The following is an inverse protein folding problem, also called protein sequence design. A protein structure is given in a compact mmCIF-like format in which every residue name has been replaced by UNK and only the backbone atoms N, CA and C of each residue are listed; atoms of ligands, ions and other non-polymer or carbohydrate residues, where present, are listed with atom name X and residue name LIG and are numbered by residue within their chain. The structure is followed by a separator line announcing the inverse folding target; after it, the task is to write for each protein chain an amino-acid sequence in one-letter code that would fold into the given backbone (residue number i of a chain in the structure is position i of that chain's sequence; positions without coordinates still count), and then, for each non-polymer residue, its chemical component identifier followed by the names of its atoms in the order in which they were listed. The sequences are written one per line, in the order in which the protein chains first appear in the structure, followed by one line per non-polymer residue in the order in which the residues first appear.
data_IF_567509451025
#
_entry.id   IF_567509451025
#
_cell.length_a   1.000
_cell.length_b   1.000
_cell.length_c   1.000
_cell.angle_alpha   90.00
_cell.angle_beta   90.00
_cell.angle_gamma   90.00
#
_symmetry.space_group_name_H-M   'P 1'
#
loop_
_entity.id
_entity.type
_entity.pdbx_description
1 polymer ?
#
# COMPACT_ATOMS: atom_id res chain seq x y z
N UNK A 1 -35.33 29.38 -3.96
CA UNK A 1 -33.78 30.17 -3.94
C UNK A 1 -34.19 31.39 -4.97
N UNK A 2 -34.69 32.81 -3.87
CA UNK A 2 -34.28 34.45 -4.41
C UNK A 2 -33.28 34.77 -4.19
N UNK A 3 -32.62 35.69 -4.77
CA UNK A 3 -31.11 36.64 -4.67
C UNK A 3 -32.11 38.01 -4.33
N UNK A 4 -31.77 38.25 -2.93
CA UNK A 4 -31.43 40.11 -2.21
C UNK A 4 -30.30 40.36 -2.19
N UNK A 5 -30.13 41.54 -1.86
CA UNK A 5 -29.34 42.91 -1.92
C UNK A 5 -29.24 43.20 -0.62
N UNK A 6 -28.76 42.79 0.70
CA UNK A 6 -28.89 42.63 2.56
C UNK A 6 -28.06 43.52 2.28
N UNK A 7 -28.35 45.25 3.49
CA UNK A 7 -26.84 45.48 3.87
C UNK A 7 -26.04 45.01 4.64
N UNK A 8 -24.68 45.59 4.58
CA UNK A 8 -23.68 45.12 5.28
C UNK A 8 -23.56 44.49 6.93
N UNK A 9 -24.58 45.69 7.29
CA UNK A 9 -24.67 46.13 8.80
C UNK A 9 -25.99 44.97 9.61
N UNK A 10 -26.34 44.19 8.56
CA UNK A 10 -27.42 43.59 8.99
C UNK A 10 -26.91 41.91 8.76
N UNK A 11 -25.64 41.44 8.09
CA UNK A 11 -25.18 40.31 8.34
C UNK A 11 -24.30 39.87 9.17
N UNK A 12 -24.18 38.59 9.56
CA UNK A 12 -23.45 38.64 10.79
C UNK A 12 -22.41 36.95 10.21
N UNK A 13 -21.31 36.62 10.41
CA UNK A 13 -21.16 34.81 10.36
C UNK A 13 -21.85 34.08 11.10
N UNK A 14 -22.39 33.00 10.25
CA UNK A 14 -22.72 31.76 11.15
C UNK A 14 -22.38 31.34 11.65
N UNK A 15 -22.31 30.59 13.14
CA UNK A 15 -21.11 29.15 13.63
C UNK A 15 -21.43 28.24 12.52
N UNK A 16 -22.54 28.04 12.14
CA UNK A 16 -22.75 27.03 11.19
C UNK A 16 -21.63 27.12 9.83
N UNK A 17 -21.12 28.15 9.69
CA UNK A 17 -20.25 28.36 8.33
C UNK A 17 -18.83 27.24 8.89
N UNK A 18 -18.69 26.64 7.78
CA UNK A 18 -17.75 25.38 7.95
C UNK A 18 -15.84 26.26 8.55
N UNK A 19 -16.06 27.30 7.73
CA UNK A 19 -14.81 28.43 8.06
C UNK A 19 -14.99 29.61 8.85
N UNK A 20 -15.95 29.32 9.78
CA UNK A 20 -16.29 30.16 11.12
C UNK A 20 -15.44 30.78 11.91
N UNK A 21 -13.96 30.77 11.95
CA UNK A 21 -13.05 30.74 13.09
C UNK A 21 -13.10 32.39 13.18
N UNK A 22 -12.29 32.66 14.49
CA UNK A 22 -12.40 33.74 14.57
C UNK A 22 -11.42 35.02 14.07
N UNK A 23 -10.44 34.87 13.29
CA UNK A 23 -9.47 35.09 12.86
C UNK A 23 -10.11 35.98 11.41
N UNK A 24 -10.39 37.11 10.84
CA UNK A 24 -10.49 37.23 9.75
C UNK A 24 -9.87 36.68 8.51
N UNK A 25 -10.16 35.99 7.27
CA UNK A 25 -9.61 35.68 6.63
C UNK A 25 -9.10 36.70 5.64
N UNK A 26 -7.84 35.85 5.22
CA UNK A 26 -7.20 37.17 3.91
C UNK A 26 -7.41 37.16 2.97
N UNK A 27 -7.60 38.27 2.12
CA UNK A 27 -8.75 38.89 1.12
C UNK A 27 -7.87 39.42 -0.01
N UNK A 28 -6.80 39.73 0.24
CA UNK A 28 -5.90 40.84 -0.03
C UNK A 28 -5.93 40.31 -1.88
N UNK A 29 -6.23 38.82 -2.63
CA UNK A 29 -6.11 38.82 -3.68
C UNK A 29 -8.04 38.77 -4.17
N UNK A 30 -8.74 38.94 -3.52
CA UNK A 30 -10.41 39.04 -4.25
C UNK A 30 -10.75 40.52 -3.99
N UNK A 31 -9.74 41.18 -3.05
CA UNK A 31 -10.38 42.97 -2.70
C UNK A 31 -10.56 43.99 -3.63
N UNK A 32 -8.93 43.69 -4.78
CA UNK A 32 -9.55 44.45 -6.34
C UNK A 32 -10.46 44.64 -6.64
N UNK A 33 -10.98 43.26 -6.80
CA UNK A 33 -11.88 42.67 -8.07
C UNK A 33 -13.48 43.16 -7.39
N UNK A 34 -14.18 43.41 -6.53
CA UNK A 34 -14.87 43.09 -5.20
C UNK A 34 -15.08 44.66 -5.10
N UNK A 35 -13.76 45.52 -4.94
CA UNK A 35 -13.92 46.86 -5.27
C UNK A 35 -14.25 47.30 -6.43
N UNK A 36 -14.09 46.94 -7.95
CA UNK A 36 -14.42 47.16 -9.15
C UNK A 36 -15.11 46.73 -9.60
N UNK A 37 -15.89 45.48 -9.60
CA UNK A 37 -17.15 44.83 -9.93
C UNK A 37 -17.87 43.96 -8.56
N UNK A 38 -18.02 44.66 -7.59
CA UNK A 38 -18.73 44.45 -6.22
C UNK A 38 -18.88 42.68 -6.47
N UNK A 39 -19.74 42.52 -5.61
CA UNK A 39 -19.77 40.82 -5.31
C UNK A 39 -20.37 40.15 -6.33
N UNK A 40 -19.88 39.31 -7.44
CA UNK A 40 -20.41 38.82 -8.64
C UNK A 40 -21.54 37.43 -7.82
N UNK A 41 -20.73 36.32 -7.19
CA UNK A 41 -20.85 34.89 -6.72
C UNK A 41 -21.97 35.88 -5.27
N UNK A 42 -23.22 35.44 -4.93
CA UNK A 42 -24.25 35.75 -4.04
C UNK A 42 -23.56 34.84 -2.80
N UNK A 43 -23.57 35.56 -1.46
CA UNK A 43 -23.40 34.41 -0.39
C UNK A 43 -24.64 33.54 0.09
N UNK A 44 -24.53 32.58 0.69
CA UNK A 44 -25.40 31.80 1.76
C UNK A 44 -25.66 32.28 2.83
N UNK A 45 -27.04 32.65 2.90
CA UNK A 45 -27.55 33.57 4.55
C UNK A 45 -28.83 32.47 4.80
N UNK A 46 -29.05 32.83 6.50
CA UNK A 46 -30.63 32.28 6.63
C UNK A 46 -30.53 33.50 7.81
N UNK A 47 -31.61 33.71 8.27
CA UNK A 47 -32.58 34.23 9.29
C UNK A 47 -32.03 34.31 10.41
N UNK A 48 -31.53 35.21 11.07
CA UNK A 48 -31.12 35.31 12.13
C UNK A 48 -32.39 35.92 13.16
N UNK A 49 -32.24 35.75 14.97
CA UNK A 49 -33.15 35.34 15.95
C UNK A 49 -33.75 37.01 15.67
N UNK A 50 -32.77 37.92 15.00
CA UNK A 50 -32.92 39.58 14.98
C UNK A 50 -34.29 39.64 13.36
N UNK A 51 -35.41 40.40 13.74
CA UNK A 51 -35.88 40.44 12.54
C UNK A 51 -35.04 41.56 11.43
N UNK A 52 -34.77 41.09 9.85
CA UNK A 52 -34.44 41.50 9.23
C UNK A 52 -32.75 41.74 9.10
N UNK A 53 -32.19 40.96 10.22
CA UNK A 53 -30.50 40.52 9.98
C UNK A 53 -30.48 38.95 9.72
N UNK A 54 -29.74 38.53 9.15
CA UNK A 54 -29.16 37.10 8.35
C UNK A 54 -27.55 36.72 8.87
N UNK A 55 -27.64 35.52 8.56
CA UNK A 55 -26.30 34.99 9.59
C UNK A 55 -25.67 34.29 8.49
N UNK A 56 -24.36 34.64 7.72
CA UNK A 56 -23.81 34.05 6.46
C UNK A 56 -23.63 32.25 6.46
N UNK A 57 -23.76 31.39 6.24
CA UNK A 57 -23.72 29.88 6.26
C UNK A 57 -22.55 29.81 4.97
N UNK A 58 -22.59 30.68 4.41
CA UNK A 58 -21.05 30.26 3.06
C UNK A 58 -20.85 32.14 2.74
N UNK A 59 -20.09 32.05 1.87
CA UNK A 59 -19.31 33.21 1.39
C UNK A 59 -18.47 34.41 2.13
N UNK A 60 -17.83 33.43 3.52
CA UNK A 60 -16.87 34.77 4.47
C UNK A 60 -16.34 35.49 3.98
N UNK A 61 -15.51 35.51 2.93
CA UNK A 61 -14.59 35.73 2.49
C UNK A 61 -14.87 36.52 1.46
N UNK A 62 -15.90 37.29 1.09
CA UNK A 62 -16.54 37.88 -0.05
C UNK A 62 -17.28 39.08 1.06
N UNK A 63 -17.80 38.30 2.19
CA UNK A 63 -18.50 39.76 3.66
C UNK A 63 -16.87 40.36 4.09
N UNK A 64 -15.81 39.65 4.26
CA UNK A 64 -14.94 40.17 4.80
C UNK A 64 -14.11 41.42 3.94
N UNK A 65 -13.91 41.10 2.59
CA UNK A 65 -13.73 41.89 1.54
C UNK A 65 -14.60 42.88 1.31
N UNK A 66 -15.73 42.81 1.50
CA UNK A 66 -16.63 44.04 1.45
C UNK A 66 -16.69 44.94 2.24
N UNK A 67 -16.51 44.57 3.37
CA UNK A 67 -16.55 45.40 5.18
C UNK A 67 -15.16 46.15 4.65
N UNK A 68 -13.83 45.42 4.37
CA UNK A 68 -12.81 46.41 3.89
C UNK A 68 -12.58 47.58 2.76
N UNK A 69 -13.77 46.84 1.75
CA UNK A 69 -13.93 47.53 0.84
C UNK A 69 -14.91 49.10 1.51
N UNK A 70 -15.96 48.50 2.36
CA UNK A 70 -16.61 49.62 2.84
C UNK A 70 -15.95 50.72 3.48
N UNK A 71 -14.82 50.32 4.50
CA UNK A 71 -13.75 51.02 5.15
C UNK A 71 -13.15 51.89 3.95
N UNK A 72 -12.65 51.51 2.87
CA UNK A 72 -12.23 52.47 1.94
C UNK A 72 -12.73 54.01 1.46
N UNK A 73 -13.95 53.75 1.88
CA UNK A 73 -15.07 55.02 1.13
C UNK A 73 -16.15 54.53 0.63
N UNK A 74 -16.86 53.18 0.64
CA UNK A 74 -18.09 53.09 0.29
C UNK A 74 -19.26 52.71 0.77
N UNK A 75 -20.07 53.91 1.14
CA UNK A 75 -21.24 53.96 2.14
C UNK A 75 -22.17 53.22 1.05
N UNK A 76 -23.16 52.64 1.92
CA UNK A 76 -24.20 51.98 1.40
C UNK A 76 -24.36 50.21 0.56
N UNK A 77 -22.91 49.63 1.22
CA UNK A 77 -23.00 48.14 0.31
C UNK A 77 -23.89 47.70 0.84
N UNK A 78 -24.34 46.94 -0.01
CA UNK A 78 -25.21 45.65 -0.32
C UNK A 78 -24.62 44.22 -0.64
N UNK A 79 -24.72 43.59 -0.14
CA UNK A 79 -24.25 42.20 -0.59
C UNK A 79 -25.63 41.22 -1.61
N UNK A 80 -25.35 40.45 -3.07
CA UNK A 80 -26.11 39.46 -3.24
C UNK A 80 -25.95 38.14 -2.31
N UNK A 81 -27.34 37.88 -1.77
CA UNK A 81 -27.78 36.69 -0.77
C UNK A 81 -28.86 35.98 -1.49
N UNK A 82 -28.25 34.36 -1.54
CA UNK A 82 -29.70 33.38 -1.04
C UNK A 82 -29.51 33.26 0.18
N UNK A 83 -31.17 33.57 0.45
CA UNK A 83 -31.44 33.40 1.91
C UNK A 83 -32.51 31.39 1.70
N UNK A 84 -31.16 31.03 2.19
CA UNK A 84 -31.82 29.50 2.95
C UNK A 84 -33.42 29.63 3.78
N UNK A 85 -33.94 28.18 3.37
CA UNK A 85 -35.24 28.38 3.72
C UNK A 85 -35.37 28.25 5.65
N UNK A 86 -36.29 27.86 6.57
CA UNK A 86 -36.02 27.82 7.83
C UNK A 86 -35.57 26.52 7.90
N UNK A 87 -34.25 26.47 8.14
CA UNK A 87 -33.73 24.72 8.53
C UNK A 87 -32.85 24.97 9.55
N UNK A 88 -32.38 23.67 9.93
CA UNK A 88 -31.79 23.72 11.32
C UNK A 88 -30.01 23.46 11.21
N UNK A 89 -29.22 23.89 11.86
CA UNK A 89 -27.88 24.12 12.04
C UNK A 89 -27.24 22.71 11.55
N UNK A 90 -27.74 21.81 10.62
CA UNK A 90 -26.87 20.75 9.91
C UNK A 90 -27.09 20.94 9.03
N UNK A 91 -27.97 21.50 8.11
CA UNK A 91 -28.58 22.18 6.59
C UNK A 91 -27.81 23.30 6.54
N UNK A 92 -27.38 23.78 7.66
CA UNK A 92 -26.83 25.24 6.86
C UNK A 92 -25.60 24.72 6.55
N UNK A 93 -25.09 23.86 8.15
CA UNK A 93 -23.68 23.37 7.62
C UNK A 93 -23.56 22.59 6.27
N UNK A 94 -24.27 21.77 5.90
CA UNK A 94 -24.36 20.99 4.53
C UNK A 94 -24.11 21.97 3.59
N UNK A 95 -25.01 23.05 3.56
CA UNK A 95 -24.87 23.89 2.36
C UNK A 95 -23.61 24.67 2.36
N UNK A 96 -22.61 24.98 3.62
CA UNK A 96 -21.31 25.36 3.84
C UNK A 96 -20.55 24.49 3.24
N UNK A 97 -20.48 23.38 3.37
CA UNK A 97 -19.73 22.43 2.88
C UNK A 97 -19.72 22.18 1.59
N UNK A 98 -20.83 21.85 0.93
CA UNK A 98 -21.01 21.93 -0.25
C UNK A 98 -20.51 22.76 -1.21
N UNK A 99 -20.52 23.99 -0.66
CA UNK A 99 -20.61 25.37 -1.27
C UNK A 99 -18.79 25.20 -1.46
N UNK A 100 -18.04 24.99 -0.27
CA UNK A 100 -17.10 24.70 -0.08
C UNK A 100 -15.89 24.01 -1.12
N UNK A 101 -16.35 22.65 -1.13
CA UNK A 101 -16.43 21.68 -1.65
C UNK A 101 -16.53 21.59 -3.35
N UNK A 102 -17.39 22.46 -3.68
CA UNK A 102 -17.29 22.77 -5.07
C UNK A 102 -16.59 23.84 -5.79
N UNK A 103 -16.00 24.64 -4.91
CA UNK A 103 -14.51 25.48 -5.27
C UNK A 103 -13.11 24.35 -4.74
N UNK A 104 -13.04 24.00 -3.56
CA UNK A 104 -11.59 23.16 -3.32
C UNK A 104 -12.39 21.90 -2.11
N UNK A 105 -11.72 20.62 -2.55
CA UNK A 105 -11.77 20.02 -1.61
C UNK A 105 -11.29 20.47 -0.09
N UNK A 106 -11.80 20.42 0.66
CA UNK A 106 -11.62 20.81 2.11
C UNK A 106 -10.75 19.42 2.71
N UNK A 107 -9.14 19.81 3.50
CA UNK A 107 -8.22 19.14 3.73
C UNK A 107 -9.24 17.80 4.51
N UNK A 108 -8.79 16.50 5.15
CA UNK A 108 -9.70 15.72 5.53
C UNK A 108 -9.46 15.90 7.24
N UNK A 109 -9.14 16.64 7.76
CA UNK A 109 -9.07 17.27 8.90
C UNK A 109 -10.06 17.95 9.23
N UNK A 110 -10.44 19.33 8.44
CA UNK A 110 -11.42 19.44 8.14
C UNK A 110 -12.96 19.00 7.88
N UNK A 111 -12.78 18.07 7.21
CA UNK A 111 -13.95 17.19 6.81
C UNK A 111 -14.47 16.66 7.95
N UNK A 112 -13.40 15.75 8.73
CA UNK A 112 -13.88 15.40 9.92
C UNK A 112 -14.37 16.16 11.33
N UNK A 113 -13.45 17.68 11.37
CA UNK A 113 -14.23 18.24 12.09
C UNK A 113 -16.14 18.76 12.17
N UNK A 114 -16.48 18.95 10.74
CA UNK A 114 -17.48 18.97 10.15
C UNK A 114 -18.18 17.80 10.05
N UNK A 115 -18.15 16.55 9.65
CA UNK A 115 -18.99 15.85 9.47
C UNK A 115 -19.07 14.91 11.31
N UNK A 116 -17.85 15.34 12.23
CA UNK A 116 -18.48 14.81 13.79
C UNK A 116 -19.70 16.20 14.09
N UNK A 117 -19.65 17.58 13.46
CA UNK A 117 -20.65 18.26 14.09
C UNK A 117 -21.62 17.76 13.58
N UNK A 118 -21.75 17.42 12.59
CA UNK A 118 -23.24 17.14 11.33
C UNK A 118 -23.82 15.47 12.50
N UNK A 119 -22.68 14.68 12.53
CA UNK A 119 -23.81 13.74 13.35
C UNK A 119 -23.98 14.14 14.94
N UNK A 120 -23.11 14.94 15.77
CA UNK A 120 -24.09 15.79 16.87
C UNK A 120 -24.74 16.64 17.04
N UNK A 121 -25.42 17.09 16.09
CA UNK A 121 -26.67 17.54 14.91
C UNK A 121 -27.88 16.52 14.80
N UNK A 122 -27.54 15.27 14.88
CA UNK A 122 -28.17 14.16 14.81
C UNK A 122 -28.32 13.52 13.44
N UNK A 123 -27.35 13.91 12.44
CA UNK A 123 -26.94 13.42 11.14
C UNK A 123 -26.53 11.71 10.75
N UNK A 124 -27.29 11.09 10.38
CA UNK A 124 -26.91 10.04 10.43
C UNK A 124 -25.37 9.17 9.69
N UNK A 125 -24.82 8.47 9.29
CA UNK A 125 -23.28 8.52 8.16
C UNK A 125 -24.06 8.37 6.66
N UNK A 126 -25.12 7.41 6.71
CA UNK A 126 -25.75 7.55 6.07
C UNK A 126 -26.67 8.87 5.04
N UNK A 127 -26.95 9.50 5.62
CA UNK A 127 -27.70 10.57 5.56
C UNK A 127 -25.78 11.90 4.86
N UNK A 128 -25.05 11.65 5.67
CA UNK A 128 -24.04 12.46 5.43
C UNK A 128 -23.44 12.10 3.86
N UNK A 129 -22.90 10.57 3.86
CA UNK A 129 -23.47 9.82 2.33
C UNK A 129 -23.90 10.35 1.20
N UNK A 130 -25.11 10.57 1.42
CA UNK A 130 -26.40 10.81 0.23
C UNK A 130 -25.99 11.99 -0.16
N UNK A 131 -26.09 12.83 0.77
CA UNK A 131 -25.57 14.34 1.13
C UNK A 131 -24.54 14.83 -0.38
N UNK A 132 -23.38 14.44 0.81
CA UNK A 132 -21.72 14.48 -0.32
C UNK A 132 -21.34 13.93 -1.38
N UNK A 133 -22.63 12.77 -2.28
CA UNK A 133 -22.58 11.66 -2.88
C UNK A 133 -21.03 11.05 -2.46
N UNK A 134 -20.95 10.33 -1.28
CA UNK A 134 -19.97 9.44 -0.83
C UNK A 134 -20.37 7.96 -0.57
N UNK A 135 -19.79 6.92 -0.19
CA UNK A 135 -19.86 5.66 0.22
C UNK A 135 -19.80 6.13 2.00
N UNK A 136 -20.92 5.38 2.67
CA UNK A 136 -20.58 5.21 4.17
C UNK A 136 -19.16 5.23 4.16
N UNK A 137 -18.46 4.26 3.81
CA UNK A 137 -17.39 3.65 4.17
C UNK A 137 -16.63 4.94 3.78
N UNK A 138 -16.44 6.01 2.75
CA UNK A 138 -15.35 6.95 2.93
C UNK A 138 -15.72 7.91 4.05
N UNK A 139 -17.42 8.14 4.50
CA UNK A 139 -17.72 8.75 5.87
C UNK A 139 -16.89 8.41 6.89
N UNK A 140 -17.37 7.21 7.25
CA UNK A 140 -16.71 6.06 8.33
C UNK A 140 -15.54 6.37 8.68
N UNK A 141 -14.21 6.45 7.54
CA UNK A 141 -12.91 6.68 7.38
C UNK A 141 -12.47 8.00 7.50
N UNK A 142 -13.23 9.23 7.48
CA UNK A 142 -13.12 10.92 8.04
C UNK A 142 -13.28 11.12 9.10
N UNK A 143 -14.64 9.90 9.92
CA UNK A 143 -14.91 10.37 11.42
C UNK A 143 -13.91 9.46 12.33
N UNK A 144 -13.32 8.60 11.47
CA UNK A 144 -11.98 7.69 12.34
C UNK A 144 -10.73 8.76 12.76
N UNK A 145 -10.63 9.83 12.11
CA UNK A 145 -9.62 10.49 13.01
C UNK A 145 -9.70 11.16 14.01
N UNK A 146 -11.42 10.92 14.55
CA UNK A 146 -11.29 11.54 16.11
C UNK A 146 -11.17 10.43 17.03
N UNK A 147 -9.99 9.33 16.74
CA UNK A 147 -9.79 8.49 17.41
C UNK A 147 -8.13 8.75 17.59
N UNK A 148 -7.81 9.83 16.62
CA UNK A 148 -6.24 10.49 16.95
C UNK A 148 -5.90 11.37 18.09
N UNK A 149 -4.50 11.27 18.45
CA UNK A 149 -4.07 12.18 19.66
C UNK A 149 -4.05 13.71 18.82
N UNK A 150 -4.68 15.04 19.42
CA UNK A 150 -4.77 16.31 18.72
C UNK A 150 -3.05 16.22 17.59
N UNK A 151 -2.42 16.29 18.17
CA UNK A 151 -0.76 16.65 17.54
C UNK A 151 -1.00 15.34 16.33
N UNK A 152 -1.43 14.19 16.22
CA UNK A 152 -1.21 13.36 14.96
C UNK A 152 -1.85 13.90 14.07
N UNK A 153 -3.43 14.39 14.24
CA UNK A 153 -4.02 15.09 13.48
C UNK A 153 -3.60 16.37 12.96
N UNK A 154 -2.89 17.06 13.95
CA UNK A 154 -2.24 18.58 13.57
C UNK A 154 -1.00 18.03 12.32
N UNK A 155 -0.07 17.45 12.74
CA UNK A 155 0.95 16.97 11.85
C UNK A 155 0.43 16.34 10.73
N UNK A 156 -0.54 15.49 10.49
CA UNK A 156 -1.58 15.20 8.87
C UNK A 156 -1.93 16.58 8.34
N UNK A 157 -2.43 17.61 9.40
CA UNK A 157 -3.41 18.57 8.37
C UNK A 157 -1.83 19.55 7.70
N UNK A 158 -1.08 19.52 8.75
CA UNK A 158 0.65 19.97 7.97
C UNK A 158 1.30 19.43 7.22
N UNK A 159 0.81 18.66 6.48
CA UNK A 159 1.13 17.30 5.62
C UNK A 159 2.52 16.54 5.91
N UNK A 160 3.21 16.17 7.27
CA UNK A 160 4.08 16.39 8.08
C UNK A 160 4.22 14.15 7.99
N UNK A 161 2.95 13.75 7.45
CA UNK A 161 2.45 12.39 8.06
C UNK A 161 1.91 12.77 6.72
N UNK A 162 1.68 10.82 6.04
CA UNK A 162 0.70 10.54 5.07
C UNK A 162 -0.39 9.92 5.22
N UNK A 163 -1.08 9.71 4.14
CA UNK A 163 -2.69 9.56 4.35
C UNK A 163 -2.58 7.51 5.02
N UNK A 164 -1.78 7.22 4.82
CA UNK A 164 -1.36 4.91 5.15
C UNK A 164 -0.88 5.39 6.55
N UNK A 165 -0.10 6.32 7.33
CA UNK A 165 0.23 6.34 8.36
C UNK A 165 -0.75 6.92 9.02
N UNK A 166 -1.60 7.63 8.51
CA UNK A 166 -2.64 7.98 9.83
C UNK A 166 -3.75 6.68 9.51
N UNK A 167 -4.07 6.55 8.73
CA UNK A 167 -5.27 5.31 8.57
C UNK A 167 -4.73 4.28 9.61
N UNK A 168 -3.50 4.01 9.84
CA UNK A 168 -2.86 2.75 10.53
C UNK A 168 -3.18 3.12 12.10
N UNK A 169 -2.85 4.67 12.21
CA UNK A 169 -2.79 5.19 13.62
C UNK A 169 -4.33 5.49 14.14
N UNK A 170 -5.36 5.51 13.32
CA UNK A 170 -6.97 4.93 14.12
C UNK A 170 -6.87 3.42 14.54
N UNK A 171 -5.90 2.59 14.22
CA UNK A 171 -6.43 1.23 14.36
C UNK A 171 -5.54 1.44 15.99
N UNK A 172 -4.34 2.06 16.20
CA UNK A 172 -3.64 1.89 17.42
C UNK A 172 -4.10 2.52 18.46
N UNK A 173 -4.02 2.05 19.49
CA UNK A 173 -4.13 2.29 21.11
C UNK A 173 -3.83 3.66 21.40
N UNK A 174 -4.24 4.54 22.32
CA UNK A 174 -4.39 6.01 22.96
C UNK A 174 -2.86 5.51 23.47
N UNK A 175 -2.02 4.43 24.08
CA UNK A 175 -1.04 4.09 24.31
C UNK A 175 0.11 3.86 22.84
N UNK A 176 -0.02 3.35 22.04
CA UNK A 176 0.48 3.14 20.95
C UNK A 176 0.50 4.31 20.31
N UNK A 177 -0.41 5.14 20.17
CA UNK A 177 -0.27 6.87 19.48
C UNK A 177 0.68 7.57 20.37
N UNK A 178 0.79 7.55 21.41
CA UNK A 178 1.63 8.28 22.42
C UNK A 178 3.14 7.76 22.27
N UNK A 179 3.27 6.49 22.04
CA UNK A 179 4.85 5.72 21.95
C UNK A 179 5.03 6.33 20.63
N UNK A 180 4.39 6.16 19.58
CA UNK A 180 4.64 6.73 18.15
C UNK A 180 5.34 8.13 18.19
N UNK A 181 3.89 8.76 18.91
CA UNK A 181 4.70 10.67 18.72
C UNK A 181 5.62 10.40 19.81
N UNK A 182 6.24 9.77 20.06
CA UNK A 182 7.16 9.90 20.87
C UNK A 182 8.46 9.93 20.26
N UNK A 183 8.34 9.16 19.23
CA UNK A 183 9.40 8.53 18.80
C UNK A 183 9.07 9.46 17.00
N UNK A 184 8.26 10.50 17.06
CA UNK A 184 8.19 11.33 15.94
C UNK A 184 8.55 12.56 16.17
N UNK A 185 8.30 13.25 17.69
CA UNK A 185 8.96 14.52 17.96
C UNK A 185 10.40 14.15 18.61
N UNK A 186 11.03 13.21 18.86
CA UNK A 186 12.56 12.75 18.80
C UNK A 186 13.40 13.36 17.65
N UNK A 187 13.94 13.93 17.90
CA UNK A 187 15.08 14.34 16.53
C UNK A 187 15.91 13.47 15.84
N UNK A 188 16.19 12.86 16.44
CA UNK A 188 17.20 11.26 16.23
C UNK A 188 16.15 10.03 16.37
N UNK A 189 14.99 9.91 16.54
CA UNK A 189 14.20 9.29 16.48
C UNK A 189 13.69 8.88 15.29
N UNK A 190 13.09 7.46 14.53
CA UNK A 190 12.59 7.41 13.69
C UNK A 190 11.20 6.51 13.93
N UNK A 191 10.23 7.62 13.68
CA UNK A 191 8.82 7.34 13.78
C UNK A 191 8.39 6.24 12.29
N UNK A 192 7.95 5.07 12.25
CA UNK A 192 7.56 4.22 11.84
C UNK A 192 6.38 4.91 10.77
N UNK A 193 6.21 4.39 9.66
CA UNK A 193 5.52 4.94 8.50
C UNK A 193 4.59 4.46 7.63
N UNK A 194 3.36 4.12 6.96
CA UNK A 194 2.87 3.51 5.75
C UNK A 194 2.88 1.87 6.54
N UNK A 195 3.64 0.97 5.76
CA UNK A 195 3.37 -0.31 5.90
C UNK A 195 4.35 -0.95 7.46
N UNK A 196 5.19 -0.16 7.92
CA UNK A 196 6.18 -0.17 8.53
C UNK A 196 5.91 0.24 9.72
N UNK A 197 4.60 1.42 10.02
CA UNK A 197 4.12 0.81 10.99
C UNK A 197 3.22 -0.14 11.29
N UNK A 198 2.15 -0.59 10.60
CA UNK A 198 1.04 -1.52 10.58
C UNK A 198 2.14 -2.47 11.30
N UNK A 199 3.48 -2.94 10.72
CA UNK A 199 4.11 -4.11 11.34
C UNK A 199 4.51 -3.80 12.43
N UNK A 200 4.73 -2.19 13.09
CA UNK A 200 5.31 -2.30 14.53
C UNK A 200 4.20 -2.06 15.23
N UNK A 201 2.68 -1.73 15.15
CA UNK A 201 1.50 -1.70 15.77
C UNK A 201 1.22 -3.10 16.64
N UNK A 202 1.67 -4.17 15.19
CA UNK A 202 1.23 -5.99 15.41
C UNK A 202 2.48 -6.53 15.92
N UNK A 203 3.50 -6.02 16.57
CA UNK A 203 4.71 -7.11 16.95
C UNK A 203 5.45 -7.31 16.04
N UNK A 204 5.55 -6.91 14.53
CA UNK A 204 6.66 -7.34 13.53
C UNK A 204 5.75 -7.69 12.29
N UNK A 205 4.30 -8.47 12.02
CA UNK A 205 3.48 -8.89 11.76
C UNK A 205 2.29 -9.08 11.75
N UNK A 206 1.36 -7.92 10.52
CA UNK A 206 0.12 -8.02 10.29
C UNK A 206 -0.41 -9.15 10.21
N UNK A 207 -1.19 -9.78 11.06
CA UNK A 207 -1.81 -11.80 10.96
C UNK A 207 -3.09 -11.06 11.07
N UNK A 208 -3.96 -12.04 9.67
CA UNK A 208 -5.96 -11.36 9.71
C UNK A 208 -5.99 -12.40 10.34
N UNK A 209 -7.50 -12.35 10.92
CA UNK A 209 -8.09 -13.15 11.81
C UNK A 209 -8.70 -14.65 10.94
N UNK A 210 -8.59 -14.51 9.42
CA UNK A 210 -9.10 -15.62 8.26
C UNK A 210 -7.86 -16.33 8.30
N UNK A 211 -6.59 -16.18 8.81
CA UNK A 211 -5.60 -17.01 8.66
C UNK A 211 -5.49 -17.92 10.32
N UNK A 212 -6.27 -17.89 10.57
CA UNK A 212 -6.17 -18.23 12.42
C UNK A 212 -6.95 -20.16 11.80
N UNK A 213 -6.00 -21.14 12.04
CA UNK A 213 -6.80 -22.30 12.02
C UNK A 213 -7.51 -22.80 13.89
N UNK A 214 -7.85 -22.38 14.47
CA UNK A 214 -7.69 -22.24 15.81
C UNK A 214 -9.80 -21.57 15.96
N UNK A 215 -10.30 -21.92 16.88
CA UNK A 215 -11.48 -21.04 16.80
C UNK A 215 -11.29 -19.74 18.10
N UNK A 216 -11.88 -18.78 16.85
CA UNK A 216 -11.21 -17.29 17.64
C UNK A 216 -12.36 -17.14 18.84
N UNK A 217 -13.30 -17.92 18.91
CA UNK A 217 -14.09 -17.64 20.78
C UNK A 217 -12.85 -18.10 21.57
N UNK A 218 -12.26 -19.31 21.36
CA UNK A 218 -11.46 -19.87 22.63
C UNK A 218 -9.91 -18.93 22.71
N UNK A 219 -9.79 -18.05 21.75
CA UNK A 219 -8.01 -17.05 21.80
C UNK A 219 -8.68 -16.38 22.53
N UNK A 220 -7.65 -16.34 23.67
CA UNK A 220 -7.53 -15.37 24.89
C UNK A 220 -7.06 -14.28 24.61
N UNK A 221 -6.32 -13.90 23.39
CA UNK A 221 -5.88 -12.54 23.10
C UNK A 221 -6.35 -11.43 22.69
N UNK A 222 -6.28 -9.92 21.98
CA UNK A 222 -6.56 -9.42 22.06
C UNK A 222 -6.73 -9.37 20.34
N UNK A 223 -7.73 -8.52 19.87
CA UNK A 223 -8.02 -8.69 18.21
C UNK A 223 -8.33 -7.30 17.95
N UNK A 224 -7.84 -6.51 17.19
CA UNK A 224 -7.71 -5.23 16.69
C UNK A 224 -8.51 -5.31 14.76
N UNK A 225 -9.88 -5.23 15.55
CA UNK A 225 -11.07 -5.04 14.06
C UNK A 225 -10.61 -3.89 13.15
N UNK A 226 -10.43 -4.14 12.25
CA UNK A 226 -10.63 -2.68 11.37
C UNK A 226 -12.01 -2.33 11.12
N UNK A 227 -11.69 -1.01 11.61
CA UNK A 227 -13.30 -0.32 11.87
C UNK A 227 -13.99 -0.25 10.60
N UNK A 228 -13.44 -0.49 9.50
CA UNK A 228 -13.95 -0.30 8.37
C UNK A 228 -14.39 -1.63 7.43
N UNK A 229 -14.04 -2.91 8.10
CA UNK A 229 -13.89 -3.70 7.23
C UNK A 229 -14.52 -5.68 7.73
N UNK A 230 -14.54 -6.24 7.19
CA UNK A 230 -14.97 -7.68 8.16
C UNK A 230 -13.31 -8.31 8.26
N UNK A 231 -12.22 -7.51 7.76
CA UNK A 231 -10.78 -8.47 9.00
C UNK A 231 -10.35 -7.61 10.56
N UNK A 232 -10.29 -9.01 11.19
CA UNK A 232 -10.06 -8.92 11.99
C UNK A 232 -8.25 -9.01 12.36
N UNK A 233 -7.37 -8.03 12.84
CA UNK A 233 -5.89 -8.65 12.69
C UNK A 233 -5.85 -8.94 14.28
N UNK A 234 -4.66 -9.95 14.84
CA UNK A 234 -4.33 -10.13 16.03
C UNK A 234 -3.36 -9.46 16.59
N UNK A 235 -3.58 -8.31 17.86
CA UNK A 235 -2.77 -7.78 18.35
C UNK A 235 -1.36 -7.82 18.84
N UNK A 236 -1.23 -9.20 18.79
CA UNK A 236 -0.05 -9.79 19.61
C UNK A 236 0.41 -10.98 18.69
N UNK A 237 1.61 -11.09 17.78
CA UNK A 237 2.15 -12.31 16.79
C UNK A 237 2.41 -12.95 17.73
N UNK A 238 2.87 -13.21 18.75
CA UNK A 238 3.18 -14.28 19.68
C UNK A 238 2.03 -15.27 20.11
N UNK A 239 1.40 -14.28 20.56
CA UNK A 239 0.19 -15.13 20.98
C UNK A 239 -0.44 -15.99 20.01
N UNK A 240 -0.71 -14.92 18.62
CA UNK A 240 -1.14 -16.10 17.92
C UNK A 240 -0.37 -16.72 17.48
N UNK A 241 1.01 -16.70 16.70
CA UNK A 241 1.69 -17.82 16.80
C UNK A 241 1.72 -19.12 17.50
N UNK A 242 1.80 -18.96 19.12
CA UNK A 242 1.01 -19.80 19.96
C UNK A 242 -0.10 -21.05 20.18
N UNK A 243 -0.80 -19.86 19.71
CA UNK A 243 -2.04 -20.78 19.59
C UNK A 243 -2.07 -21.78 18.23
N UNK A 244 -1.29 -21.07 16.60
CA UNK A 244 -1.21 -21.62 15.52
C UNK A 244 -0.72 -23.01 15.56
N UNK A 245 0.20 -22.97 16.40
CA UNK A 245 1.37 -23.78 16.64
C UNK A 245 0.66 -25.31 16.84
N UNK A 246 0.07 -24.64 18.01
CA UNK A 246 -1.01 -25.98 18.94
C UNK A 246 -2.04 -26.58 18.29
N UNK A 247 -2.49 -25.72 17.45
CA UNK A 247 -3.73 -26.34 16.47
C UNK A 247 -2.84 -26.80 15.58
N UNK A 248 -1.80 -26.29 14.70
CA UNK A 248 -1.19 -27.22 13.67
C UNK A 248 -0.77 -28.40 13.86
N UNK A 249 -0.28 -28.80 15.79
CA UNK A 249 0.59 -29.78 16.38
C UNK A 249 -0.91 -31.03 16.45
N UNK A 250 -2.00 -30.28 16.79
CA UNK A 250 -3.21 -31.03 16.84
C UNK A 250 -3.83 -31.90 15.76
N UNK A 251 -3.51 -31.04 14.46
CA UNK A 251 -4.09 -31.50 12.91
C UNK A 251 -2.71 -32.72 12.76
N UNK A 252 -1.84 -32.40 12.83
CA UNK A 252 -0.64 -33.11 12.67
C UNK A 252 -0.86 -34.91 13.07
N UNK A 253 -1.15 -34.44 14.56
CA UNK A 253 -1.71 -35.80 15.32
C UNK A 253 -2.06 -36.36 14.48
N UNK A 254 -3.89 -35.92 14.36
CA UNK A 254 -4.90 -36.39 14.18
C UNK A 254 -4.79 -36.91 12.60
N UNK A 255 -3.89 -36.33 11.50
CA UNK A 255 -3.15 -37.00 10.19
C UNK A 255 -2.42 -38.42 10.33
N UNK A 256 -1.40 -38.15 11.27
CA UNK A 256 -0.38 -39.45 11.60
C UNK A 256 -2.04 -40.55 12.20
N UNK A 257 -3.16 -40.20 13.65
CA UNK A 257 -3.95 -41.42 14.04
C UNK A 257 -4.75 -41.96 12.79
N UNK A 258 -5.01 -41.09 11.68
CA UNK A 258 -6.01 -41.51 10.64
C UNK A 258 -5.08 -42.75 9.78
N UNK A 259 -3.81 -43.10 10.24
CA UNK A 259 -2.88 -43.61 9.48
C UNK A 259 -1.82 -43.37 7.81
N UNK A 260 -1.79 -41.59 7.69
CA UNK A 260 -0.65 -41.37 7.09
C UNK A 260 0.69 -41.88 7.39
N UNK A 261 1.24 -42.02 6.42
CA UNK A 261 3.02 -42.51 6.27
C UNK A 261 3.52 -41.57 7.19
N UNK A 262 4.01 -40.49 6.74
CA UNK A 262 4.40 -39.11 7.74
C UNK A 262 3.87 -38.01 7.58
N UNK A 263 3.70 -36.91 8.64
CA UNK A 263 3.53 -35.32 8.43
C UNK A 263 4.24 -34.78 8.78
N UNK A 264 4.56 -34.01 7.22
CA UNK A 264 6.14 -32.79 7.53
C UNK A 264 5.31 -31.43 7.84
N UNK A 265 5.96 -30.33 8.90
CA UNK A 265 5.73 -29.15 8.46
C UNK A 265 7.03 -28.46 7.65
N UNK A 266 6.42 -27.86 6.93
CA UNK A 266 7.93 -27.05 5.98
C UNK A 266 8.68 -25.99 6.56
N UNK A 267 9.24 -26.40 6.47
CA UNK A 267 10.60 -25.00 7.37
C UNK A 267 10.14 -23.50 7.26
N UNK A 268 10.26 -22.70 8.03
CA UNK A 268 9.65 -21.37 7.84
C UNK A 268 10.74 -20.66 6.96
N UNK A 269 10.22 -19.77 5.69
CA UNK A 269 10.76 -19.28 4.40
C UNK A 269 11.04 -20.02 3.36
N UNK A 270 10.42 -21.26 3.65
CA UNK A 270 10.35 -22.07 2.32
C UNK A 270 9.18 -22.65 1.69
N UNK A 271 8.66 -22.57 0.74
CA UNK A 271 7.45 -23.23 -0.14
C UNK A 271 7.13 -24.31 0.01
N UNK A 272 6.21 -24.71 -0.33
CA UNK A 272 5.97 -26.37 -1.03
C UNK A 272 5.80 -26.19 -2.36
N UNK A 273 6.73 -26.57 -2.49
CA UNK A 273 6.95 -26.71 -4.27
C UNK A 273 6.44 -27.98 -4.69
N UNK A 274 4.80 -28.03 -5.32
CA UNK A 274 4.85 -28.96 -5.77
C UNK A 274 5.21 -29.85 -7.24
N UNK A 275 6.03 -28.88 -7.85
CA UNK A 275 7.08 -29.60 -9.02
C UNK A 275 7.89 -30.60 -8.39
N UNK A 276 8.27 -30.41 -7.25
CA UNK A 276 9.86 -31.53 -6.69
C UNK A 276 8.62 -32.41 -6.08
N UNK A 277 7.58 -32.75 -5.98
CA UNK A 277 7.21 -33.65 -5.26
C UNK A 277 6.03 -34.13 -5.96
N UNK A 278 5.96 -35.56 -5.89
CA UNK A 278 4.55 -36.55 -6.68
C UNK A 278 3.60 -36.97 -6.15
N UNK A 279 2.36 -37.13 -6.78
CA UNK A 279 1.24 -37.37 -6.03
C UNK A 279 0.86 -39.05 -5.78
N UNK A 280 1.06 -39.50 -4.66
CA UNK A 280 1.10 -40.47 -4.18
C UNK A 280 -0.38 -40.94 -3.06
N UNK A 281 -1.28 -41.79 -3.42
CA UNK A 281 -2.26 -41.97 -2.29
C UNK A 281 -1.35 -42.60 -1.05
N UNK A 282 -2.43 -42.35 -0.38
CA UNK A 282 -2.05 -42.81 1.28
C UNK A 282 -1.53 -44.79 1.15
N UNK A 283 -2.09 -45.19 0.87
CA UNK A 283 -1.79 -46.08 0.50
C UNK A 283 -0.16 -47.03 0.02
N UNK A 284 0.16 -46.05 -1.04
CA UNK A 284 1.71 -45.68 -1.46
C UNK A 284 2.32 -45.13 -0.73
N UNK A 285 2.18 -45.14 0.72
CA UNK A 285 3.15 -44.57 1.56
C UNK A 285 3.09 -42.72 1.54
N UNK A 286 2.28 -41.99 0.49
CA UNK A 286 1.97 -41.20 0.47
C UNK A 286 1.68 -39.87 2.20
N UNK A 287 2.60 -38.90 1.84
CA UNK A 287 2.99 -37.72 3.01
C UNK A 287 1.81 -37.21 3.07
N UNK A 288 1.70 -36.17 4.69
CA UNK A 288 1.41 -35.12 4.33
C UNK A 288 1.71 -33.69 4.59
N UNK A 289 2.19 -33.00 4.01
CA UNK A 289 2.68 -31.53 3.69
C UNK A 289 1.94 -30.30 4.27
N UNK A 290 2.79 -29.37 5.48
CA UNK A 290 1.94 -28.69 6.45
C UNK A 290 2.30 -27.13 6.18
N UNK A 291 2.09 -26.58 4.99
CA UNK A 291 3.25 -25.54 4.45
C UNK A 291 2.14 -24.65 5.41
N UNK A 292 3.26 -23.22 5.92
CA UNK A 292 2.86 -22.18 7.01
C UNK A 292 3.64 -21.26 6.51
N UNK A 293 2.99 -19.93 5.89
CA UNK A 293 3.08 -18.86 5.25
C UNK A 293 3.66 -17.82 6.48
N UNK A 294 4.79 -16.36 6.32
CA UNK A 294 4.60 -15.71 7.42
C UNK A 294 3.22 -14.66 7.55
N UNK A 295 2.19 -14.93 6.72
CA UNK A 295 1.29 -14.05 7.37
C UNK A 295 0.53 -15.23 8.23
N UNK A 296 0.40 -16.00 8.88
CA UNK A 296 -0.22 -16.79 9.36
C UNK A 296 -0.88 -18.21 8.71
N UNK A 297 -1.08 -17.90 7.08
CA UNK A 297 -1.70 -18.91 6.50
C UNK A 297 -1.47 -20.19 6.37
N UNK A 298 -2.22 -21.77 6.73
CA UNK A 298 -1.63 -22.88 6.53
C UNK A 298 -1.97 -23.49 5.17
N UNK A 299 -1.54 -24.12 4.28
CA UNK A 299 -2.22 -25.33 3.41
C UNK A 299 -2.06 -26.54 3.76
N UNK A 300 -2.12 -27.62 3.82
CA UNK A 300 -2.40 -28.99 4.30
C UNK A 300 -2.69 -29.80 2.34
N UNK A 301 -1.37 -30.59 2.34
CA UNK A 301 -1.11 -31.09 0.97
C UNK A 301 -0.53 -32.51 1.36
N UNK A 302 -2.09 -32.93 1.00
CA UNK A 302 -2.14 -34.92 1.44
C UNK A 302 -1.56 -35.68 -0.13
N UNK A 303 -1.20 -36.67 -0.07
CA UNK A 303 -0.53 -37.53 -0.51
C UNK A 303 0.38 -36.97 -1.54
N UNK A 304 1.42 -36.59 -0.88
CA UNK A 304 2.92 -36.05 -1.97
C UNK A 304 4.05 -37.43 -1.01
N UNK A 305 5.13 -37.64 -2.39
CA UNK A 305 6.35 -37.75 -2.19
C UNK A 305 7.10 -36.99 -2.54
N UNK A 306 8.36 -37.13 -2.57
CA UNK A 306 9.82 -35.90 -3.11
C UNK A 306 9.46 -37.23 -4.37
N UNK A 307 10.25 -36.43 -5.83
CA UNK A 307 10.26 -37.02 -6.66
C UNK A 307 11.67 -38.42 -6.27
N UNK A 308 12.69 -37.84 -5.74
CA UNK A 308 13.26 -39.06 -5.19
C UNK A 308 12.92 -40.20 -4.57
N UNK A 309 11.72 -40.35 -3.55
CA UNK A 309 11.52 -41.24 -3.08
C UNK A 309 10.05 -41.98 -3.95
N UNK A 310 9.49 -41.41 -4.72
CA UNK A 310 8.57 -41.85 -5.52
C UNK A 310 9.41 -42.47 -6.70
N UNK A 311 10.25 -42.08 -7.14
CA UNK A 311 11.19 -43.16 -8.56
C UNK A 311 11.92 -44.61 -7.36
N UNK A 312 12.12 -44.39 -6.18
CA UNK A 312 12.67 -45.52 -4.87
C UNK A 312 11.58 -46.67 -5.24
N UNK A 313 10.11 -45.89 -4.81
CA UNK A 313 9.10 -47.29 -4.96
C UNK A 313 8.51 -47.33 -6.32
N UNK A 314 8.72 -47.01 -7.62
CA UNK A 314 8.09 -47.28 -8.81
C UNK A 314 9.83 -48.31 -9.26
N UNK A 315 10.64 -48.52 -8.48
CA UNK A 315 12.22 -49.61 -8.85
C UNK A 315 11.29 -50.84 -8.47
N UNK A 316 10.51 -50.82 -7.41
CA UNK A 316 10.34 -52.34 -6.39
C UNK A 316 9.91 -53.16 -6.83
N UNK A 317 10.95 -54.00 -8.10
CA UNK A 317 10.94 -55.41 -8.78
C UNK A 317 12.32 -55.75 -8.63
N UNK A 318 13.17 -55.36 -7.77
CA UNK A 318 14.24 -56.27 -7.52
C UNK A 318 15.25 -56.21 -6.25
N UNK A 319 15.49 -57.12 -5.62
CA UNK A 319 15.80 -57.05 -4.30
C UNK A 319 17.63 -57.52 -4.84
N UNK A 320 17.94 -55.82 -5.03
CA UNK A 320 19.77 -56.04 -5.03
C UNK A 320 19.89 -54.28 -5.47
N UNK A 321 19.89 -53.37 -4.42
CA UNK A 321 20.09 -52.07 -4.23
C UNK A 321 20.22 -51.66 -2.96
N UNK A 322 21.60 -52.20 -2.17
CA UNK A 322 22.57 -51.66 -0.87
C UNK A 322 22.02 -50.38 -0.76
N UNK A 323 21.83 -49.74 0.30
CA UNK A 323 21.76 -48.43 0.74
C UNK A 323 23.33 -47.93 0.11
N UNK A 324 23.23 -47.13 -1.10
CA UNK A 324 24.58 -46.06 -1.39
C UNK A 324 23.98 -45.30 0.16
N UNK A 325 24.93 -45.96 1.18
CA UNK A 325 24.69 -44.92 2.26
C UNK A 325 25.10 -43.45 1.71
N UNK A 326 24.18 -42.56 2.07
CA UNK A 326 24.45 -40.73 2.09
C UNK A 326 26.10 -41.03 1.95
N UNK A 327 26.32 -40.76 1.57
CA UNK A 327 27.99 -40.25 1.89
C UNK A 327 27.82 -39.39 3.02
N UNK A 328 28.25 -39.80 4.12
CA UNK A 328 28.37 -38.64 4.71
C UNK A 328 28.78 -37.35 4.30
N UNK A 329 28.00 -36.60 4.12
CA UNK A 329 28.91 -34.93 3.82
C UNK A 329 30.09 -34.92 4.30
N UNK A 330 31.53 -35.10 3.97
CA UNK A 330 32.77 -35.59 4.42
C UNK A 330 32.86 -34.12 5.46
N UNK A 331 31.74 -33.28 5.18
CA UNK A 331 32.10 -31.61 5.91
C UNK A 331 30.74 -31.57 6.41
N UNK A 332 30.56 -31.07 7.97
CA UNK A 332 29.58 -31.13 9.11
C UNK A 332 28.62 -29.48 7.82
N UNK A 333 27.08 -29.31 8.48
CA UNK A 333 26.51 -28.05 7.60
C UNK A 333 27.10 -26.97 8.11
N UNK A 334 27.68 -27.15 9.39
CA UNK A 334 28.27 -25.70 10.19
C UNK A 334 30.04 -25.72 8.97
N UNK A 335 30.40 -26.64 8.94
CA UNK A 335 32.02 -26.16 7.94
C UNK A 335 31.31 -25.93 6.63
N UNK A 336 30.38 -26.38 5.81
CA UNK A 336 29.58 -26.40 4.24
C UNK A 336 29.43 -24.77 4.66
N UNK A 337 28.62 -23.93 5.79
CA UNK A 337 28.83 -22.56 6.06
C UNK A 337 29.99 -21.89 5.56
N UNK A 338 30.65 -22.57 6.77
CA UNK A 338 31.68 -21.45 6.78
C UNK A 338 32.47 -21.40 5.57
N UNK A 339 32.61 -22.49 4.98
CA UNK A 339 33.46 -22.37 3.21
C UNK A 339 32.44 -21.60 2.66
N UNK A 340 31.40 -22.15 2.38
CA UNK A 340 30.06 -20.78 1.59
C UNK A 340 30.36 -19.31 2.16
N UNK A 341 30.89 -18.96 3.11
CA UNK A 341 31.11 -17.28 3.79
C UNK A 341 32.44 -16.93 3.00
N UNK A 342 33.25 -17.85 3.23
CA UNK A 342 34.86 -17.80 2.88
C UNK A 342 34.63 -17.22 1.36
N UNK A 343 34.30 -18.39 0.51
CA UNK A 343 33.86 -18.60 -0.86
C UNK A 343 33.71 -16.71 -1.50
N UNK A 344 32.19 -16.80 -0.69
CA UNK A 344 31.44 -15.14 -1.23
C UNK A 344 32.42 -14.09 -0.32
N UNK A 345 33.00 -14.04 0.32
CA UNK A 345 34.24 -12.94 0.68
C UNK A 345 35.42 -12.62 -0.03
N UNK A 346 36.01 -14.23 -0.26
CA UNK A 346 36.64 -14.24 -1.75
C UNK A 346 36.46 -13.67 -3.25
N UNK A 347 35.03 -14.09 -3.54
CA UNK A 347 34.76 -13.82 -4.24
C UNK A 347 34.53 -12.27 -4.41
N UNK A 348 34.09 -11.61 -3.73
CA UNK A 348 33.53 -10.00 -3.61
C UNK A 348 34.68 -9.44 -3.12
N UNK A 349 36.10 -9.77 -2.87
CA UNK A 349 37.18 -9.00 -2.88
C UNK A 349 37.89 -8.92 -4.11
N UNK A 350 37.57 -10.29 -5.05
CA UNK A 350 38.06 -10.52 -6.27
C UNK A 350 37.41 -9.43 -7.44
N UNK A 351 35.92 -9.34 -7.52
CA UNK A 351 35.23 -8.78 -7.83
C UNK A 351 35.42 -6.78 -7.40
N UNK A 352 35.27 -6.68 -6.55
CA UNK A 352 36.31 -5.31 -6.07
C UNK A 352 37.62 -4.75 -6.66
N UNK A 353 38.11 -5.44 -6.82
CA UNK A 353 39.42 -5.31 -7.79
C UNK A 353 39.03 -5.62 -8.91
N UNK A 354 38.00 -5.91 -9.56
CA UNK A 354 38.02 -5.96 -10.97
C UNK A 354 36.74 -5.31 -11.32
N UNK A 355 36.65 -4.39 -11.90
CA UNK A 355 34.98 -3.90 -12.19
C UNK A 355 35.06 -3.93 -13.15
N UNK A 356 36.02 -4.45 -14.45
CA UNK A 356 35.45 -5.02 -15.62
C UNK A 356 34.48 -6.08 -15.57
N UNK A 357 34.95 -6.92 -14.62
CA UNK A 357 34.38 -8.77 -14.65
C UNK A 357 32.92 -8.25 -13.65
N UNK A 358 33.33 -7.31 -12.69
CA UNK A 358 32.15 -6.87 -11.63
C UNK A 358 30.99 -6.82 -12.97
N UNK A 359 31.16 -5.78 -13.78
CA UNK A 359 30.33 -4.84 -14.88
C UNK A 359 29.56 -6.56 -15.10
N UNK A 360 30.26 -6.81 -16.16
CA UNK A 360 29.50 -8.08 -16.46
C UNK A 360 29.06 -9.33 -15.86
N UNK A 361 29.37 -9.54 -14.77
CA UNK A 361 28.37 -10.34 -13.80
C UNK A 361 27.16 -9.77 -13.69
N UNK A 362 27.39 -8.04 -13.42
CA UNK A 362 25.79 -7.30 -13.48
C UNK A 362 24.60 -7.41 -14.90
N UNK A 363 25.58 -7.20 -15.84
CA UNK A 363 25.12 -7.50 -17.20
C UNK A 363 24.57 -9.02 -17.67
N UNK A 364 25.09 -9.83 -16.78
CA UNK A 364 24.33 -11.33 -17.27
C UNK A 364 23.37 -11.11 -16.65
N UNK A 365 23.07 -11.06 -15.29
CA UNK A 365 21.91 -10.90 -14.34
C UNK A 365 20.98 -10.22 -14.54
N UNK A 366 21.20 -8.91 -15.41
CA UNK A 366 20.08 -7.92 -16.16
C UNK A 366 19.79 -8.84 -17.08
N UNK A 367 20.13 -9.45 -17.70
CA UNK A 367 19.69 -10.39 -18.84
C UNK A 367 18.90 -11.52 -18.67
N UNK A 368 19.74 -12.44 -17.92
CA UNK A 368 19.12 -13.83 -17.37
C UNK A 368 18.28 -13.73 -15.90
N UNK A 369 17.94 -12.62 -14.97
CA UNK A 369 17.12 -12.45 -14.31
C UNK A 369 18.24 -13.17 -12.77
N UNK A 370 18.00 -12.40 -11.66
CA UNK A 370 18.62 -12.99 -10.05
C UNK A 370 17.37 -13.31 -9.53
N UNK A 371 17.29 -14.46 -8.59
CA UNK A 371 16.64 -14.80 -7.40
C UNK A 371 15.91 -13.13 -6.38
N UNK A 372 16.90 -12.02 -6.71
CA UNK A 372 17.01 -11.16 -6.01
C UNK A 372 16.32 -9.70 -6.70
N UNK A 373 16.22 -9.71 -7.61
CA UNK A 373 16.32 -8.63 -8.71
C UNK A 373 15.77 -9.01 -10.22
N UNK A 374 15.59 -8.26 -10.85
CA UNK A 374 15.43 -8.47 -12.71
C UNK A 374 15.05 -7.12 -13.16
N UNK A 375 15.06 -7.49 -14.10
CA UNK A 375 14.77 -6.09 -15.38
C UNK A 375 13.70 -6.38 -16.38
N UNK A 376 12.64 -5.95 -16.41
CA UNK A 376 11.43 -5.80 -17.09
C UNK A 376 11.83 -5.39 -18.43
N UNK A 377 11.41 -5.34 -19.40
CA UNK A 377 11.74 -4.29 -20.70
C UNK A 377 9.66 -3.65 -20.44
N UNK A 378 9.70 -2.37 -20.56
CA UNK A 378 8.46 -2.00 -20.48
C UNK A 378 7.51 -1.77 -21.85
N UNK A 379 6.29 -2.42 -21.73
CA UNK A 379 5.63 -2.75 -22.88
C UNK A 379 5.07 -1.70 -23.42
N UNK A 380 5.45 -1.44 -24.34
CA UNK A 380 5.11 -0.31 -25.61
C UNK A 380 3.50 -0.02 -26.39
N UNK A 381 2.78 -1.04 -25.84
CA UNK A 381 1.77 -1.39 -26.75
C UNK A 381 0.55 -0.01 -26.20
N UNK A 382 -0.18 -0.39 -26.97
CA UNK A 382 -1.68 0.87 -26.90
C UNK A 382 -2.75 -0.26 -26.94
N UNK A 383 -4.07 0.27 -26.52
CA UNK A 383 -5.03 -0.26 -26.74
C UNK A 383 -5.93 0.03 -28.08
N UNK A 384 -4.66 0.94 -28.78
CA UNK A 384 -5.66 1.25 -30.35
C UNK A 384 -4.34 0.84 -31.64
N UNK A 385 -4.82 -0.35 -32.04
CA UNK A 385 -3.77 -1.20 -33.18
C UNK A 385 -3.55 0.23 -34.06
N UNK A 386 -3.81 1.29 -34.31
CA UNK A 386 -3.27 2.14 -35.48
C UNK A 386 -2.08 2.73 -35.16
N UNK A 387 -2.53 3.19 -33.33
CA UNK A 387 -0.93 3.38 -32.58
C UNK A 387 0.18 2.42 -32.14
N UNK A 388 -0.57 1.57 -32.19
CA UNK A 388 0.76 0.09 -31.62
C UNK A 388 1.39 -0.08 -33.86
N UNK A 389 0.81 0.07 -34.69
CA UNK A 389 1.31 0.01 -35.80
C UNK A 389 2.21 1.36 -36.10
N UNK A 390 1.56 2.05 -36.02
CA UNK A 390 2.92 3.26 -36.20
C UNK A 390 3.78 3.56 -35.58
N UNK A 391 4.11 2.88 -34.54
CA UNK A 391 5.52 2.44 -33.19
C UNK A 391 6.27 1.51 -33.95
N UNK A 392 5.62 0.53 -34.01
CA UNK A 392 6.07 -0.47 -34.93
C UNK A 392 6.96 -0.09 -36.38
N UNK A 393 6.43 0.83 -37.05
CA UNK A 393 7.06 1.07 -38.36
C UNK A 393 7.94 2.32 -38.28
N UNK A 394 8.35 2.84 -36.95
CA UNK A 394 8.86 3.99 -36.83
C UNK A 394 10.27 3.47 -37.16
N UNK A 395 10.75 4.60 -37.66
CA UNK A 395 12.36 5.02 -38.03
C UNK A 395 13.10 4.46 -36.97
N UNK A 396 12.75 5.05 -35.53
CA UNK A 396 13.65 5.11 -34.19
C UNK A 396 13.25 3.54 -34.01
N UNK A 397 11.99 3.04 -34.05
CA UNK A 397 11.92 0.95 -33.64
C UNK A 397 12.89 0.68 -34.34
N UNK A 398 12.91 0.54 -35.74
CA UNK A 398 13.82 -0.01 -36.70
C UNK A 398 15.16 0.43 -36.92
N UNK A 399 15.78 1.38 -36.14
CA UNK A 399 17.15 1.43 -35.84
C UNK A 399 17.35 0.98 -34.18
N UNK A 400 16.60 1.03 -33.58
CA UNK A 400 16.50 0.11 -32.12
C UNK A 400 17.00 -1.50 -32.46
N UNK A 401 15.81 -2.03 -33.19
CA UNK A 401 15.53 -3.45 -33.87
C UNK A 401 17.33 -4.20 -34.29
N UNK A 402 17.56 -3.30 -35.19
CA UNK A 402 19.02 -3.05 -36.06
C UNK A 402 20.20 -3.29 -34.60
N UNK A 403 20.01 -2.53 -33.95
CA UNK A 403 21.15 -2.82 -32.61
C UNK A 403 20.66 -3.93 -31.88
N UNK A 404 19.30 -4.26 -31.76
CA UNK A 404 18.87 -5.06 -30.92
C UNK A 404 19.62 -6.83 -31.21
N UNK A 405 19.35 -6.77 -32.60
CA UNK A 405 19.84 -8.00 -33.36
C UNK A 405 21.18 -8.04 -33.08
N UNK A 406 22.06 -7.02 -33.52
CA UNK A 406 23.63 -7.15 -32.95
C UNK A 406 24.12 -7.59 -31.82
N UNK A 407 23.43 -7.02 -31.18
CA UNK A 407 23.50 -7.85 -29.82
C UNK A 407 23.23 -9.36 -29.04
N UNK A 408 22.11 -9.51 -29.53
CA UNK A 408 21.26 -10.83 -29.95
C UNK A 408 22.68 -12.16 -30.53
N UNK A 409 23.01 -11.28 -31.69
CA UNK A 409 24.17 -12.30 -32.32
C UNK A 409 25.40 -12.09 -31.75
N UNK A 410 26.10 -11.11 -30.77
CA UNK A 410 27.18 -11.04 -29.92
C UNK A 410 26.73 -11.91 -28.73
N UNK A 411 25.73 -12.27 -28.50
CA UNK A 411 25.13 -13.07 -27.01
C UNK A 411 24.90 -14.39 -27.21
N UNK A 412 25.19 -14.56 -28.54
CA UNK A 412 24.68 -16.37 -29.35
C UNK A 412 23.40 -16.44 -28.71
N UNK A 413 21.96 -15.39 -28.61
CA UNK A 413 20.79 -15.69 -28.62
C UNK A 413 20.06 -15.92 -30.01
N UNK A 414 18.67 -16.46 -30.58
CA UNK A 414 18.04 -16.61 -31.29
C UNK A 414 18.33 -15.09 -31.83
N UNK A 415 17.57 -14.65 -32.65
CA UNK A 415 17.97 -13.49 -33.51
C UNK A 415 16.20 -13.06 -33.60
N UNK A 416 15.81 -13.92 -33.47
CA UNK A 416 14.07 -13.58 -33.10
C UNK A 416 13.83 -13.08 -31.81
N UNK A 417 14.54 -13.45 -31.36
CA UNK A 417 14.19 -12.63 -29.53
C UNK A 417 13.63 -11.24 -29.60
N UNK A 418 12.17 -11.00 -29.20
CA UNK A 418 12.09 -10.22 -29.00
C UNK A 418 12.84 -8.89 -27.85
N UNK A 419 13.41 -9.29 -27.27
CA UNK A 419 14.41 -8.93 -26.50
C UNK A 419 15.34 -9.07 -26.16
N UNK A 420 16.66 -8.73 -25.69
CA UNK A 420 17.69 -8.96 -25.14
C UNK A 420 17.30 -9.48 -23.95
N UNK A 421 16.82 -8.62 -22.60
CA UNK A 421 15.94 -9.07 -21.59
C UNK A 421 15.46 -10.60 -21.41
N UNK A 422 16.19 -11.66 -20.94
CA UNK A 422 15.15 -13.11 -21.06
C UNK A 422 14.33 -13.19 -19.73
N UNK A 423 14.21 -12.41 -18.71
CA UNK A 423 13.77 -12.41 -17.40
C UNK A 423 13.59 -13.60 -17.20
N UNK A 424 14.34 -14.97 -17.80
CA UNK A 424 14.44 -16.24 -16.88
C UNK A 424 15.78 -16.87 -17.12
N UNK A 425 16.46 -18.16 -16.39
CA UNK A 425 17.61 -18.70 -17.51
C UNK A 425 17.38 -19.23 -18.68
N UNK A 426 18.90 -18.87 -19.38
CA UNK A 426 18.75 -19.50 -20.61
C UNK A 426 18.87 -20.73 -20.53
N UNK A 427 19.33 -21.36 -21.55
CA UNK A 427 19.52 -22.73 -21.74
C UNK A 427 20.94 -23.23 -21.51
N UNK A 428 21.98 -22.44 -20.92
CA UNK A 428 23.31 -22.63 -20.26
C UNK A 428 23.46 -21.35 -19.24
N UNK A 429 21.83 -20.94 -18.37
CA UNK A 429 21.86 -20.36 -17.04
C UNK A 429 22.97 -19.22 -17.14
N UNK A 430 22.92 -18.05 -16.23
CA UNK A 430 23.74 -17.00 -16.24
C UNK A 430 25.43 -17.41 -15.78
N UNK A 431 25.55 -18.66 -15.76
CA UNK A 431 27.28 -18.94 -15.47
C UNK A 431 27.66 -18.98 -17.34
N UNK A 432 26.97 -19.55 -17.64
CA UNK A 432 27.68 -19.45 -19.86
C UNK A 432 27.57 -17.97 -20.41
N UNK A 433 26.27 -17.57 -19.82
CA UNK A 433 26.37 -16.00 -20.36
C UNK A 433 27.51 -15.30 -20.04
N UNK A 434 27.51 -15.43 -18.54
CA UNK A 434 29.14 -14.87 -17.85
C UNK A 434 30.06 -15.26 -17.99
N UNK A 435 30.21 -16.33 -18.62
CA UNK A 435 31.54 -16.92 -19.52
C UNK A 435 31.55 -15.66 -21.19
N UNK A 436 30.37 -16.49 -22.12
CA UNK A 436 30.43 -15.44 -22.74
C UNK A 436 30.56 -13.74 -23.20
N UNK A 437 30.51 -13.15 -22.16
CA UNK A 437 30.77 -12.06 -21.64
C UNK A 437 32.42 -11.41 -21.31
N UNK A 438 33.09 -12.65 -20.48
CA UNK A 438 34.25 -12.31 -20.05
C UNK A 438 35.11 -12.78 -21.39
N UNK A 439 34.56 -13.13 -22.92
CA UNK A 439 35.32 -13.06 -23.87
C UNK A 439 35.10 -12.19 -24.71
N UNK A 440 34.44 -11.04 -24.45
CA UNK A 440 33.93 -9.92 -25.12
C UNK A 440 34.69 -8.46 -25.09
N UNK A 441 34.79 -8.00 -25.38
CA UNK A 441 35.87 -6.71 -25.38
C UNK A 441 34.89 -6.00 -24.99
N UNK A 442 35.78 -4.74 -24.14
CA UNK A 442 34.77 -3.35 -23.13
C UNK A 442 33.97 -2.61 -23.72
N UNK A 443 33.86 -2.60 -25.04
CA UNK A 443 33.29 -1.80 -25.41
C UNK A 443 31.95 -2.05 -26.39
N UNK A 444 32.22 -3.72 -26.67
CA UNK A 444 30.72 -5.00 -26.59
C UNK A 444 29.72 -4.97 -25.97
N UNK A 445 30.67 -5.23 -24.18
CA UNK A 445 29.75 -4.89 -23.30
C UNK A 445 29.21 -3.97 -23.14
N UNK A 446 29.57 -2.70 -23.24
CA UNK A 446 28.82 -1.16 -22.90
C UNK A 446 28.08 -1.07 -24.29
N UNK A 447 27.85 -1.50 -25.32
CA UNK A 447 26.62 -1.73 -26.30
C UNK A 447 25.84 -2.67 -25.54
N UNK A 448 25.51 -4.21 -24.96
CA UNK A 448 25.42 -4.35 -24.91
C UNK A 448 24.40 -3.78 -23.73
N UNK A 449 25.07 -3.04 -22.71
CA UNK A 449 23.95 -2.25 -21.81
C UNK A 449 23.23 -1.39 -22.34
N UNK A 450 24.01 -0.65 -23.16
CA UNK A 450 23.20 0.85 -23.48
C UNK A 450 22.23 0.46 -24.85
#
# INVERSE_FOLDING_TARGET
MHIDQIPLDRLSVSKANMRAGKKPPDVSDILPSIIKRGVISPLFVRPNCNAGHFEIVAGKRRYFASLEAARQGKDGVTLPCITLDEGDDAEALEVSMIENMLRQNPDQVTQWESYTRLVKEGRSVEDIAATFALTELQVKRILALGNLLPRIREAFRAEEIDAATVKHLTLATKAQQKAWLALFEDADGYAPRGSQLKAWLFGGASIATCAALFDLAAFEGQIVKDLFGDEGYFADADQFWAAQSAEIERRKAAYLEDGWSAVEIVPAGVYFQTWEHEKSPKRKGGRVYIDVNAKGEVAFHEGYLTRKEARRQGEGGSEAAKQSASVRPEITSAMTSYIDLHRHAAVRSALAANSGVALRVMVAHAICGSPLWGVRVQDQRSRNEAVTESIETSIAEAGFDERRRAVLAVLDFDPDEASVALGHEPRNGVSGLFQRLLELPDAVVMEVLG
#
